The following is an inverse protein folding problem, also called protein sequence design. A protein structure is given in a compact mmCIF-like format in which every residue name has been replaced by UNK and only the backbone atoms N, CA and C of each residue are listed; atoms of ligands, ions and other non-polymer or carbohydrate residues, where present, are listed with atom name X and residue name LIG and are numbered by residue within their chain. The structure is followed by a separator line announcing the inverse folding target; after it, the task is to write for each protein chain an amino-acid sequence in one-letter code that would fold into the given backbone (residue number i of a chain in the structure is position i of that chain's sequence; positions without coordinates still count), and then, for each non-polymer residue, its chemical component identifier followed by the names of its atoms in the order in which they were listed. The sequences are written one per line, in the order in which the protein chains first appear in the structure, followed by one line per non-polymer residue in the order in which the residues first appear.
data_IF_318867020965
#
_entry.id   IF_318867020965
#
_cell.length_a   1.000
_cell.length_b   1.000
_cell.length_c   1.000
_cell.angle_alpha   90.00
_cell.angle_beta   90.00
_cell.angle_gamma   90.00
#
_symmetry.space_group_name_H-M   'P 1'
#
loop_
_entity.id
_entity.type
_entity.pdbx_description
1 polymer ?
#
# COMPACT_ATOMS: atom_id res chain seq x y z
N UNK A 1 -10.11 -14.49 11.49
CA UNK A 1 -10.64 -12.72 11.61
C UNK A 1 -10.19 -12.85 10.14
N UNK A 2 -11.50 -12.39 9.40
CA UNK A 2 -11.15 -12.05 7.88
C UNK A 2 -10.13 -10.39 7.96
N UNK A 3 -9.61 -10.04 6.90
CA UNK A 3 -9.04 -9.21 6.20
C UNK A 3 -9.84 -8.13 5.74
N UNK A 4 -10.40 -7.20 6.46
CA UNK A 4 -10.80 -6.29 6.45
C UNK A 4 -10.39 -4.95 5.83
N UNK A 5 -10.98 -4.12 4.93
CA UNK A 5 -10.44 -2.60 4.09
C UNK A 5 -11.29 -1.92 5.36
N UNK A 6 -11.60 -0.57 5.61
CA UNK A 6 -12.33 0.26 5.94
C UNK A 6 -11.56 1.46 5.61
N UNK A 7 -12.60 2.50 4.97
CA UNK A 7 -12.63 3.31 4.36
C UNK A 7 -12.29 4.90 5.12
N UNK A 8 -11.18 5.65 5.42
CA UNK A 8 -10.85 6.60 5.91
C UNK A 8 -10.51 8.09 4.74
N UNK A 9 -10.71 9.20 5.84
CA UNK A 9 -10.48 10.34 5.42
C UNK A 9 -8.54 9.98 6.10
N UNK A 10 -7.99 10.89 4.82
CA UNK A 10 -6.25 10.94 6.02
C UNK A 10 -6.08 12.02 7.05
N UNK A 11 -7.30 12.85 6.98
CA UNK A 11 -7.49 13.90 7.98
C UNK A 11 -8.66 13.37 8.88
N UNK A 12 -9.22 12.50 8.55
CA UNK A 12 -10.19 11.74 9.55
C UNK A 12 -9.32 10.93 10.81
N UNK A 13 -10.59 10.59 12.11
CA UNK A 13 -9.99 9.27 12.82
C UNK A 13 -9.77 8.11 12.29
N UNK A 14 -8.46 7.36 12.70
CA UNK A 14 -8.04 5.89 12.24
C UNK A 14 -8.82 4.63 13.14
N UNK A 15 -8.99 4.00 12.59
CA UNK A 15 -8.93 2.70 13.02
C UNK A 15 -8.23 1.84 13.92
N UNK A 16 -8.23 1.23 15.04
CA UNK A 16 -7.26 1.08 15.56
C UNK A 16 -7.04 -0.62 14.87
N UNK A 17 -5.93 -0.98 15.31
CA UNK A 17 -5.36 -2.21 14.80
C UNK A 17 -5.06 -2.40 13.14
N UNK A 18 -5.09 -0.93 12.42
CA UNK A 18 -4.03 -1.08 11.22
C UNK A 18 -3.27 -1.66 10.67
N UNK A 19 -2.92 -2.30 10.08
CA UNK A 19 -1.52 -2.85 9.77
C UNK A 19 -0.64 -2.41 9.48
N UNK A 20 0.53 -2.69 10.45
CA UNK A 20 1.27 -2.28 9.38
C UNK A 20 2.60 -2.25 8.53
N UNK A 21 3.24 -1.67 7.57
CA UNK A 21 3.71 -1.36 6.34
C UNK A 21 5.07 -1.65 6.44
N UNK A 22 5.59 -0.40 7.25
CA UNK A 22 6.82 0.03 7.93
C UNK A 22 7.11 1.44 7.97
N UNK A 23 8.21 1.76 8.34
CA UNK A 23 8.70 3.16 7.98
C UNK A 23 9.05 4.23 7.37
N UNK A 24 8.56 5.60 7.25
CA UNK A 24 9.13 6.32 5.94
C UNK A 24 11.02 6.88 6.49
N UNK A 25 11.19 7.27 5.62
CA UNK A 25 12.57 7.93 5.90
C UNK A 25 12.90 8.91 6.80
N UNK A 26 12.06 9.54 7.32
CA UNK A 26 11.72 10.66 8.41
C UNK A 26 11.32 9.70 9.64
N UNK A 27 11.00 8.59 9.53
CA UNK A 27 10.59 7.84 10.99
C UNK A 27 9.30 7.56 11.33
N UNK A 28 8.33 8.30 10.61
CA UNK A 28 7.27 8.45 10.55
C UNK A 28 6.36 6.70 10.30
N UNK A 29 5.46 6.42 10.89
CA UNK A 29 4.92 4.81 10.66
C UNK A 29 4.33 4.45 9.17
N UNK A 30 4.39 4.13 8.46
CA UNK A 30 3.64 3.76 7.38
C UNK A 30 2.61 2.40 7.06
N UNK A 31 1.41 2.58 7.55
CA UNK A 31 0.50 1.52 7.00
C UNK A 31 -0.34 1.65 5.71
N UNK A 32 -0.74 0.15 5.27
CA UNK A 32 -1.25 -0.67 4.22
C UNK A 32 -2.80 -0.01 4.20
N UNK A 33 -2.84 0.93 2.63
CA UNK A 33 -3.92 1.04 2.33
C UNK A 33 -4.07 0.48 1.22
N UNK A 34 -5.02 1.28 0.11
CA UNK A 34 -5.52 0.83 -0.99
C UNK A 34 -6.32 2.52 -1.66
N UNK A 35 -6.09 2.94 -2.60
CA UNK A 35 -7.25 3.83 -3.10
C UNK A 35 -7.71 3.68 -4.70
N UNK A 36 -8.52 4.46 -5.04
CA UNK A 36 -8.86 4.71 -6.28
C UNK A 36 -8.24 5.75 -7.03
N UNK A 37 -7.87 5.36 -8.41
CA UNK A 37 -7.34 6.32 -8.93
C UNK A 37 -6.88 5.83 -10.19
N UNK A 38 -7.47 7.34 -11.16
CA UNK A 38 -7.55 7.07 -12.54
C UNK A 38 -7.85 5.78 -13.36
N UNK A 39 -9.20 4.90 -12.66
CA UNK A 39 -9.90 3.61 -12.94
C UNK A 39 -9.08 2.53 -12.22
N UNK A 40 -8.05 2.65 -11.93
CA UNK A 40 -7.06 1.40 -10.96
C UNK A 40 -7.86 1.92 -9.41
N UNK A 41 -7.69 0.55 -8.81
CA UNK A 41 -7.71 0.77 -7.13
C UNK A 41 -6.38 0.03 -6.73
N UNK A 42 -5.57 0.90 -6.40
CA UNK A 42 -3.95 0.85 -5.88
C UNK A 42 -3.56 0.54 -4.50
N UNK A 43 -2.82 -0.17 -4.65
CA UNK A 43 -2.23 -0.11 -2.87
C UNK A 43 -1.75 1.14 -2.30
N UNK A 44 -1.93 1.48 -1.21
CA UNK A 44 -1.10 3.02 -0.99
C UNK A 44 -0.36 3.02 0.27
N UNK A 45 0.53 3.76 0.38
CA UNK A 45 1.72 3.99 1.86
C UNK A 45 0.35 5.63 2.65
N UNK A 46 -0.11 4.83 3.89
CA UNK A 46 -0.51 5.86 4.54
C UNK A 46 0.16 6.12 5.84
N UNK A 47 0.33 7.24 5.96
CA UNK A 47 0.77 7.95 6.89
C UNK A 47 0.06 9.14 7.91
N UNK A 48 -0.45 8.55 8.93
CA UNK A 48 -1.40 9.41 9.98
C UNK A 48 -0.50 10.44 10.14
N UNK A 49 0.58 10.48 10.64
CA UNK A 49 1.23 11.70 11.36
C UNK A 49 1.18 13.09 10.35
N UNK A 50 1.36 12.67 9.00
CA UNK A 50 1.77 13.55 8.17
C UNK A 50 0.10 13.80 7.34
N UNK A 51 -0.85 13.16 7.73
CA UNK A 51 -2.17 13.37 7.34
C UNK A 51 -2.04 12.93 5.70
N UNK A 52 -0.97 12.25 5.57
CA UNK A 52 -1.22 11.81 3.89
C UNK A 52 -1.62 10.45 3.63
N UNK A 53 -1.54 10.13 2.29
CA UNK A 53 -1.51 8.76 1.55
C UNK A 53 -1.16 8.90 0.07
N UNK A 54 -0.39 7.62 -0.24
CA UNK A 54 -0.22 8.21 -1.30
C UNK A 54 0.06 6.57 -2.07
N UNK A 55 -0.58 6.80 -3.30
CA UNK A 55 -0.22 5.33 -4.23
C UNK A 55 0.46 5.92 -5.54
N UNK A 56 1.44 4.59 -5.91
CA UNK A 56 2.53 4.82 -7.02
C UNK A 56 1.57 4.72 -8.49
N UNK A 57 1.43 6.17 -9.19
CA UNK A 57 0.64 6.32 -10.47
C UNK A 57 1.64 6.97 -11.99
N UNK A 58 1.86 6.26 -12.73
CA UNK A 58 2.38 7.12 -14.00
C UNK A 58 3.32 7.35 -13.67
N UNK A 59 4.46 6.67 -13.01
CA UNK A 59 5.54 6.76 -11.98
C UNK A 59 5.95 8.20 -11.87
N UNK A 60 4.63 8.34 -10.74
CA UNK A 60 4.48 9.64 -9.80
C UNK A 60 4.21 8.84 -8.65
N UNK A 61 4.41 9.67 -7.51
CA UNK A 61 4.00 9.35 -6.20
C UNK A 61 2.38 10.36 -5.83
N UNK A 62 1.63 9.64 -6.05
CA UNK A 62 0.16 10.46 -5.95
C UNK A 62 -0.51 10.28 -4.84
N UNK A 63 -0.85 11.63 -4.50
CA UNK A 63 -1.18 12.08 -2.98
C UNK A 63 -2.95 11.35 -3.42
N UNK A 64 -3.53 10.87 -2.21
CA UNK A 64 -5.01 10.72 -2.28
C UNK A 64 -5.48 10.54 -0.46
N UNK A 65 -6.69 11.00 -0.56
CA UNK A 65 -7.60 12.24 0.39
C UNK A 65 -8.18 11.05 1.01
N UNK A 66 -8.65 10.22 0.40
CA UNK A 66 -10.03 9.33 0.72
C UNK A 66 -9.27 7.65 0.46
N UNK A 67 -9.17 7.10 1.35
CA UNK A 67 -8.46 5.70 1.01
C UNK A 67 -8.80 4.62 2.38
N UNK A 68 -9.03 3.07 1.73
CA UNK A 68 -9.54 2.19 2.35
C UNK A 68 -7.74 1.92 3.07
N UNK A 69 -7.55 1.34 4.86
CA UNK A 69 -7.11 0.62 5.76
C UNK A 69 -7.16 -0.59 5.55
N UNK A 70 -6.16 -1.25 5.44
CA UNK A 70 -6.32 -2.52 6.13
C UNK A 70 -6.06 -2.75 7.55
N UNK A 71 -6.89 -3.41 7.75
CA UNK A 71 -7.35 -3.62 9.30
C UNK A 71 -7.14 -5.36 9.44
N UNK A 72 -6.18 -6.05 10.17
CA UNK A 72 -5.91 -7.17 10.32
C UNK A 72 -5.42 -7.75 11.38
N UNK A 73 -5.55 -8.83 12.35
CA UNK A 73 -5.11 -9.12 13.61
C UNK A 73 -3.61 -9.92 13.45
N UNK A 74 -3.32 -11.05 12.60
CA UNK A 74 -1.86 -11.36 11.94
C UNK A 74 -1.70 -11.56 10.76
N UNK A 75 -0.95 -10.90 10.02
CA UNK A 75 -0.34 -11.51 9.14
C UNK A 75 1.49 -11.73 9.14
N UNK A 76 2.03 -11.47 7.96
CA UNK A 76 3.57 -12.05 7.97
C UNK A 76 3.80 -11.18 6.85
N UNK A 77 4.85 -10.89 6.89
CA UNK A 77 5.76 -10.26 5.37
C UNK A 77 6.84 -11.88 5.15
N UNK A 78 6.81 -11.99 4.12
CA UNK A 78 7.32 -12.95 3.37
C UNK A 78 8.25 -12.36 2.42
N UNK A 79 9.07 -13.35 1.94
CA UNK A 79 10.30 -12.90 0.98
C UNK A 79 10.15 -12.82 -0.49
N UNK A 80 9.63 -11.94 -1.26
CA UNK A 80 9.22 -12.67 -2.87
C UNK A 80 10.60 -11.47 -3.95
N UNK A 81 10.25 -12.01 -4.92
CA UNK A 81 11.31 -11.34 -6.03
C UNK A 81 10.41 -11.67 -7.12
N UNK A 82 11.00 -10.58 -8.14
CA UNK A 82 10.86 -11.28 -9.73
C UNK A 82 9.47 -11.48 -10.20
N UNK A 83 8.31 -10.54 -9.38
CA UNK A 83 6.88 -10.46 -9.39
C UNK A 83 5.93 -11.31 -9.07
N UNK A 84 6.92 -12.61 -8.43
CA UNK A 84 6.44 -13.77 -7.62
C UNK A 84 6.05 -13.26 -6.25
N UNK A 85 4.49 -13.70 -5.89
CA UNK A 85 3.81 -13.49 -4.66
C UNK A 85 3.65 -15.18 -4.01
N UNK A 86 4.04 -14.73 -2.55
CA UNK A 86 3.93 -16.00 -1.53
C UNK A 86 2.10 -16.15 -1.92
N UNK A 87 1.57 -18.01 -1.60
CA UNK A 87 0.20 -18.33 -1.56
C UNK A 87 -0.31 -17.54 -0.19
N UNK A 88 -1.65 -17.02 -0.36
CA UNK A 88 -1.93 -15.84 0.56
C UNK A 88 -1.81 -14.55 0.71
N UNK A 89 -0.90 -14.25 -0.51
CA UNK A 89 -0.68 -12.94 -0.67
C UNK A 89 -1.48 -11.50 -1.19
N UNK A 90 -1.67 -10.53 0.20
CA UNK A 90 -2.76 -9.67 -0.15
C UNK A 90 -2.75 -9.10 -1.33
N UNK A 91 -4.43 -9.25 -2.09
CA UNK A 91 -4.69 -8.29 -3.23
C UNK A 91 -4.87 -6.90 -2.42
N UNK A 92 -4.09 -5.86 -2.65
CA UNK A 92 -4.60 -4.69 -2.72
C UNK A 92 -5.20 -3.54 -3.54
N UNK A 93 -5.43 -4.47 -4.84
CA UNK A 93 -6.69 -3.74 -5.74
C UNK A 93 -6.28 -4.27 -6.80
N UNK A 94 -6.39 -3.41 -8.08
CA UNK A 94 -6.20 -4.32 -9.47
C UNK A 94 -6.42 -2.85 -10.73
N UNK A 95 -5.91 -3.49 -11.51
CA UNK A 95 -5.81 -2.33 -12.64
C UNK A 95 -6.98 -2.12 -12.95
N UNK A 96 -7.31 -1.13 -14.20
CA UNK A 96 -8.75 -1.00 -14.93
C UNK A 96 -9.03 -2.32 -16.21
N UNK A 97 -7.91 -3.10 -16.39
CA UNK A 97 -8.12 -4.34 -16.84
C UNK A 97 -8.21 -5.25 -16.01
N UNK A 98 -8.35 -5.33 -15.21
CA UNK A 98 -8.66 -6.20 -14.12
C UNK A 98 -7.39 -7.26 -13.24
N UNK A 99 -6.23 -6.85 -13.84
CA UNK A 99 -5.27 -7.27 -13.52
C UNK A 99 -5.11 -7.14 -12.06
N UNK A 100 -5.30 -8.29 -10.92
CA UNK A 100 -4.35 -8.23 -9.96
C UNK A 100 -3.63 -7.52 -9.22
N UNK A 101 -3.77 -6.21 -8.36
CA UNK A 101 -2.61 -6.14 -7.94
C UNK A 101 -2.19 -6.54 -6.43
N UNK A 102 -0.82 -6.78 -6.05
CA UNK A 102 -0.32 -7.26 -4.25
C UNK A 102 0.09 -6.09 -3.11
N UNK A 103 -0.03 -6.04 -2.33
CA UNK A 103 0.59 -5.90 -1.12
C UNK A 103 2.09 -6.00 -1.01
N UNK A 104 2.91 -5.31 -1.65
CA UNK A 104 4.19 -5.76 -1.10
C UNK A 104 5.16 -4.60 -0.80
N UNK A 105 6.18 -4.50 0.04
CA UNK A 105 6.82 -3.51 0.27
C UNK A 105 8.25 -4.05 0.02
N UNK A 106 9.12 -3.08 0.16
CA UNK A 106 10.88 -2.64 -0.32
C UNK A 106 11.27 -1.90 0.65
N UNK A 107 13.04 -2.01 1.05
CA UNK A 107 13.49 -0.80 1.56
C UNK A 107 14.41 -0.19 0.55
N UNK A 108 14.11 1.67 0.38
CA UNK A 108 14.37 2.46 -0.39
C UNK A 108 14.67 3.57 -0.33
N UNK A 109 16.18 4.31 0.01
CA UNK A 109 16.52 5.66 0.82
C UNK A 109 16.33 6.02 2.10
N UNK A 110 16.27 5.17 3.13
CA UNK A 110 15.68 4.95 4.44
C UNK A 110 14.49 4.69 4.70
N UNK A 111 13.53 4.46 3.98
CA UNK A 111 12.45 4.30 4.22
C UNK A 111 11.71 2.63 3.71
N UNK A 112 11.26 1.99 4.42
CA UNK A 112 10.89 1.13 4.34
C UNK A 112 9.58 0.56 4.04
N UNK A 113 9.19 0.86 2.53
CA UNK A 113 7.76 1.07 2.02
C UNK A 113 6.88 0.47 1.88
N UNK A 114 5.77 0.52 1.96
CA UNK A 114 4.46 -0.46 0.84
C UNK A 114 4.72 0.35 -0.23
N UNK A 115 4.54 -0.44 -1.23
CA UNK A 115 3.81 -0.46 -3.03
C UNK A 115 3.15 -1.77 -3.37
N UNK A 116 2.70 -1.64 -4.85
CA UNK A 116 1.79 -2.12 -5.92
C UNK A 116 3.09 -3.27 -6.30
N UNK A 117 2.75 -4.44 -5.83
CA UNK A 117 3.09 -5.45 -6.29
C UNK A 117 3.11 -5.96 -7.70
N UNK A 118 3.12 -5.68 -8.98
CA UNK A 118 2.30 -6.31 -10.42
C UNK A 118 3.30 -7.15 -11.22
N UNK A 119 2.25 -8.35 -11.29
CA UNK A 119 3.35 -9.54 -11.80
C UNK A 119 3.72 -9.87 -12.64
N UNK A 120 2.93 -9.06 -13.82
CA UNK A 120 2.77 -8.89 -15.27
C UNK A 120 4.03 -7.82 -15.34
N UNK A 121 4.80 -6.91 -14.53
CA UNK A 121 5.72 -6.37 -14.79
C UNK A 121 6.66 -6.91 -13.95
N UNK A 122 6.48 -7.75 -13.79
CA UNK A 122 7.71 -8.32 -12.51
C UNK A 122 8.67 -7.54 -11.42
N UNK A 123 7.49 -6.48 -10.74
CA UNK A 123 8.51 -5.09 -9.82
C UNK A 123 7.32 -4.86 -8.81
N UNK A 124 7.66 -4.32 -8.41
CA UNK A 124 7.13 -3.15 -7.21
C UNK A 124 7.42 -1.80 -7.47
N UNK A 125 5.74 -0.88 -7.29
CA UNK A 125 6.15 0.51 -7.79
C UNK A 125 6.08 0.89 -6.29
N UNK A 126 6.52 1.63 -5.88
CA UNK A 126 6.81 2.56 -4.79
C UNK A 126 6.42 4.09 -4.85
N UNK A 127 6.00 4.94 -4.04
CA UNK A 127 5.54 6.29 -4.06
C UNK A 127 6.32 6.93 -2.94
N UNK A 128 7.51 7.10 -3.81
CA UNK A 128 8.61 7.86 -3.04
C UNK A 128 9.15 9.35 -3.59
N UNK A 129 9.18 10.58 -2.94
CA UNK A 129 9.81 11.61 -3.82
C UNK A 129 9.35 12.19 -4.89
N UNK A 130 8.32 11.74 -5.75
CA UNK A 130 7.67 12.79 -6.53
C UNK A 130 8.09 11.68 -8.05
#
# INVERSE_FOLDING_TARGET
MATNWLPISVHGPHPPHMVPGGTDSDGCQIFVGRAHHAGDLLPAKVIPDKNAAYVPYGGQETFVDHVEVLVHKQLIWDVASSGQVPSGAIIGGHTADGEPLYIGRTYHEGSHTVGKVQCSHNCIYIPYEG
#
